data_IF_577250153868
#
_entry.id   IF_577250153868
#
_cell.length_a   1.000
_cell.length_b   1.000
_cell.length_c   1.000
_cell.angle_alpha   90.00
_cell.angle_beta   90.00
_cell.angle_gamma   90.00
#
_symmetry.space_group_name_H-M   'P 1'
#
loop_
_entity.id
_entity.type
_entity.pdbx_description
1 polymer ?
#
# COMPACT_ATOMS: atom_id res chain seq x y z
N UNK A 1 8.32 -2.29 21.01
CA UNK A 1 8.03 -0.93 20.63
C UNK A 1 7.66 -0.86 19.03
N UNK A 2 8.40 -0.66 18.32
CA UNK A 2 8.35 -0.44 16.81
C UNK A 2 7.36 -1.10 15.86
N UNK A 3 7.81 -2.71 16.15
CA UNK A 3 6.86 -3.77 15.92
C UNK A 3 5.56 -3.66 16.21
N UNK A 4 5.46 -3.20 17.60
CA UNK A 4 4.02 -3.15 18.31
C UNK A 4 3.11 -1.97 17.54
N UNK A 5 3.97 -0.98 17.38
CA UNK A 5 3.42 0.29 16.60
C UNK A 5 3.01 -0.17 15.20
N UNK A 6 3.89 -0.51 14.37
CA UNK A 6 3.41 -0.85 13.03
C UNK A 6 2.08 -1.94 13.52
N UNK A 7 2.41 -2.70 13.41
CA UNK A 7 1.20 -4.02 13.34
C UNK A 7 -0.19 -3.26 14.07
N UNK A 8 0.05 -2.54 14.83
CA UNK A 8 -1.44 -2.10 15.54
C UNK A 8 -2.27 -0.98 14.86
N UNK A 9 -1.22 -0.05 13.78
CA UNK A 9 -1.61 0.67 12.60
C UNK A 9 -1.89 0.15 11.64
N UNK A 10 -1.10 -0.56 11.37
CA UNK A 10 -1.77 -1.96 10.20
C UNK A 10 -2.80 -2.57 10.49
N UNK A 11 -3.61 -3.11 11.50
CA UNK A 11 -4.49 -3.70 11.58
C UNK A 11 -5.81 -2.48 11.35
N UNK A 12 -6.12 -1.26 12.00
CA UNK A 12 -7.06 -0.45 12.03
C UNK A 12 -7.05 0.30 10.61
N UNK A 13 -5.88 0.76 10.08
CA UNK A 13 -5.47 1.78 9.11
C UNK A 13 -5.98 0.20 7.39
N UNK A 14 -5.81 -0.95 7.96
CA UNK A 14 -6.40 -1.90 6.59
C UNK A 14 -7.77 -1.73 6.83
N UNK A 15 -8.21 -2.31 8.21
CA UNK A 15 -9.51 -2.61 8.37
C UNK A 15 -10.56 -1.35 7.57
N UNK A 16 -9.75 0.17 8.09
CA UNK A 16 -10.92 1.28 7.31
C UNK A 16 -10.45 1.11 6.01
N UNK A 17 -9.34 1.14 5.36
CA UNK A 17 -9.21 1.19 4.01
C UNK A 17 -10.04 0.42 2.83
N UNK A 18 -10.52 -0.97 3.66
CA UNK A 18 -11.28 -1.97 2.58
C UNK A 18 -12.47 -2.06 3.66
N UNK A 19 -12.96 -1.06 4.10
CA UNK A 19 -14.73 -0.97 4.15
C UNK A 19 -14.77 -1.95 5.51
N UNK A 20 -14.18 -2.69 6.62
CA UNK A 20 -14.16 -3.49 7.91
C UNK A 20 -14.57 -2.66 8.69
N UNK A 21 -14.46 -1.91 8.99
CA UNK A 21 -14.70 -0.92 9.86
C UNK A 21 -15.09 0.64 9.29
N UNK A 22 -15.89 1.03 10.02
CA UNK A 22 -16.34 2.75 9.81
C UNK A 22 -15.94 3.27 10.33
N UNK A 23 -15.28 4.69 9.40
CA UNK A 23 -13.93 5.68 9.60
C UNK A 23 -13.21 6.33 8.58
N UNK A 24 -12.68 7.18 8.83
CA UNK A 24 -12.16 7.94 7.56
C UNK A 24 -10.56 8.40 8.28
N UNK A 25 -9.92 8.15 7.35
CA UNK A 25 -8.76 8.87 7.45
C UNK A 25 -8.86 10.56 7.80
N UNK A 26 -7.73 10.30 9.21
CA UNK A 26 -7.84 12.41 9.29
C UNK A 26 -6.76 12.81 8.52
N UNK A 27 -7.27 14.17 7.92
CA UNK A 27 -6.07 15.19 7.51
C UNK A 27 -4.86 14.72 7.36
N UNK A 28 -4.33 14.78 8.87
CA UNK A 28 -2.61 14.42 8.74
C UNK A 28 -2.46 13.05 8.07
N UNK A 29 -3.31 12.14 8.22
CA UNK A 29 -3.00 10.42 7.72
C UNK A 29 -3.18 10.97 5.80
N UNK A 30 -4.24 11.58 5.54
CA UNK A 30 -4.15 11.89 4.28
C UNK A 30 -3.03 12.58 3.37
N UNK A 31 -2.86 13.73 4.07
CA UNK A 31 -1.62 14.06 3.91
C UNK A 31 0.11 13.09 3.91
N UNK A 32 0.07 12.67 4.76
CA UNK A 32 1.15 11.21 4.72
C UNK A 32 0.93 10.88 3.52
N UNK A 33 -0.18 10.39 2.89
CA UNK A 33 -0.08 9.44 2.06
C UNK A 33 0.08 10.50 0.38
N UNK A 34 -0.45 11.78 0.41
CA UNK A 34 0.22 12.29 -0.52
C UNK A 34 1.57 12.69 -0.63
N UNK A 35 2.41 12.87 0.65
CA UNK A 35 3.71 13.01 0.11
C UNK A 35 4.38 11.41 0.01
N UNK A 36 4.19 10.91 1.01
CA UNK A 36 4.54 9.53 0.93
C UNK A 36 4.67 8.54 -0.20
N UNK A 37 3.15 8.89 -1.19
CA UNK A 37 3.05 8.06 -2.46
C UNK A 37 4.40 8.54 -3.30
N UNK A 38 4.75 9.42 -4.03
CA UNK A 38 5.76 9.88 -4.64
C UNK A 38 7.27 9.74 -3.72
N UNK A 39 7.10 9.49 -2.52
CA UNK A 39 8.28 9.07 -2.35
C UNK A 39 9.03 7.32 -2.37
N UNK A 40 8.05 7.17 -1.92
CA UNK A 40 8.09 5.38 -1.93
C UNK A 40 8.20 4.92 -3.16
N UNK A 41 6.96 5.11 -4.02
CA UNK A 41 6.31 4.84 -5.08
C UNK A 41 7.23 5.06 -6.38
N UNK A 42 7.54 4.36 -7.38
CA UNK A 42 7.62 4.96 -8.90
C UNK A 42 6.24 4.89 -9.87
N UNK A 43 6.27 6.30 -10.62
CA UNK A 43 5.06 6.83 -11.13
C UNK A 43 4.36 5.59 -11.88
N UNK A 44 5.11 4.12 -12.30
CA UNK A 44 4.78 3.54 -13.87
C UNK A 44 4.48 2.35 -12.71
N UNK A 45 4.29 2.29 -11.21
CA UNK A 45 4.39 0.86 -10.61
C UNK A 45 3.61 0.30 -10.21
N UNK A 46 2.17 0.75 -11.36
CA UNK A 46 1.22 -0.61 -11.85
C UNK A 46 1.29 -1.33 -13.07
N UNK A 47 2.65 -1.05 -13.90
CA UNK A 47 2.94 -1.83 -14.94
C UNK A 47 3.16 -3.44 -14.13
N UNK A 48 3.33 -3.53 -13.33
CA UNK A 48 3.48 -5.05 -12.65
C UNK A 48 2.50 -6.02 -12.98
N UNK A 49 0.91 -5.16 -13.54
CA UNK A 49 -0.08 -5.78 -13.61
C UNK A 49 -0.20 -6.03 -15.46
N UNK A 50 0.79 -5.35 -16.35
CA UNK A 50 0.96 -5.99 -17.44
C UNK A 50 1.27 -6.87 -18.08
N UNK A 51 0.66 -7.74 -18.84
CA UNK A 51 0.83 -9.26 -19.54
C UNK A 51 2.20 -9.37 -19.91
N UNK A 52 2.96 -8.36 -20.22
CA UNK A 52 4.31 -8.64 -20.64
C UNK A 52 5.45 -9.00 -19.27
N UNK A 53 4.95 -7.97 -17.98
CA UNK A 53 5.47 -8.14 -16.60
C UNK A 53 5.21 -9.16 -15.76
N UNK A 54 3.67 -9.54 -16.12
CA UNK A 54 3.29 -10.51 -15.58
C UNK A 54 3.94 -12.06 -16.38
N UNK A 55 4.09 -12.21 -17.45
CA UNK A 55 4.78 -13.05 -17.84
C UNK A 55 6.30 -13.34 -17.77
N UNK A 56 7.13 -12.55 -17.82
CA UNK A 56 8.15 -12.39 -17.44
C UNK A 56 8.36 -12.72 -15.81
N UNK A 57 7.33 -11.98 -15.02
CA UNK A 57 7.39 -12.81 -13.70
C UNK A 57 7.31 -14.61 -13.47
N UNK A 58 6.44 -15.07 -14.33
CA UNK A 58 5.99 -16.62 -14.43
C UNK A 58 7.55 -17.19 -15.19
N UNK A 59 8.15 -16.81 -15.97
CA UNK A 59 9.16 -17.48 -16.38
C UNK A 59 10.61 -17.44 -15.30
N UNK A 60 10.90 -16.14 -14.31
CA UNK A 60 11.66 -16.67 -13.11
C UNK A 60 11.48 -17.60 -12.41
N UNK A 61 9.63 -18.20 -12.22
CA UNK A 61 9.50 -19.09 -10.98
C UNK A 61 9.18 -20.45 -11.18
N UNK A 62 9.65 -21.11 -12.38
CA UNK A 62 9.32 -21.84 -13.61
C UNK A 62 10.46 -21.98 -14.33
#
# INVERSE_FOLDING_TARGET
AARDFLLGHMNILAAVIFDEQPGVFSDACNKAIEFGKPMLMRDDWKKVFEWDEITASIQRIT
#
